data_IF_634684868455
#
_entry.id   IF_634684868455
#
_cell.length_a   1.000
_cell.length_b   1.000
_cell.length_c   1.000
_cell.angle_alpha   90.00
_cell.angle_beta   90.00
_cell.angle_gamma   90.00
#
_symmetry.space_group_name_H-M   'P 1'
#
loop_
_entity.id
_entity.type
_entity.pdbx_description
1 polymer ?
#
# COMPACT_ATOMS: atom_id res chain seq x y z
N UNK A 1 8.53 5.36 11.01
CA UNK A 1 7.72 7.00 10.87
C UNK A 1 6.42 6.74 10.95
N UNK A 2 5.90 7.30 11.65
CA UNK A 2 4.64 8.29 11.35
C UNK A 2 4.15 9.13 11.07
N UNK A 3 3.56 9.65 10.14
CA UNK A 3 3.80 11.23 9.53
C UNK A 3 1.88 11.40 9.37
N UNK A 4 2.38 13.12 9.75
CA UNK A 4 0.90 13.68 10.33
C UNK A 4 0.97 14.67 9.84
N UNK A 5 -0.37 15.08 8.98
CA UNK A 5 -0.94 16.81 8.55
C UNK A 5 -2.19 17.11 9.17
N UNK A 6 -1.58 18.13 10.02
CA UNK A 6 -2.75 18.74 10.78
C UNK A 6 -2.56 20.36 11.34
N UNK A 7 -4.35 20.60 10.64
CA UNK A 7 -4.45 22.39 10.70
C UNK A 7 -4.37 22.93 12.14
N UNK A 8 -2.96 23.57 12.47
CA UNK A 8 -3.02 24.45 13.62
C UNK A 8 -3.56 25.70 13.84
N UNK A 9 -4.88 25.79 14.12
CA UNK A 9 -5.16 27.64 14.59
C UNK A 9 -4.62 28.21 15.78
N UNK A 10 -3.99 27.68 15.81
CA UNK A 10 -3.55 28.69 17.65
C UNK A 10 -1.81 28.39 17.73
N UNK A 11 -1.37 29.20 18.42
CA UNK A 11 0.00 29.33 18.31
C UNK A 11 0.71 28.46 19.58
N UNK A 12 0.22 27.48 19.96
CA UNK A 12 0.49 26.10 20.15
C UNK A 12 0.01 24.62 19.51
N UNK A 13 1.23 23.88 19.63
CA UNK A 13 0.71 22.62 19.65
C UNK A 13 1.22 21.42 20.52
N UNK A 14 0.54 21.12 21.39
CA UNK A 14 0.42 20.12 22.34
C UNK A 14 0.31 19.07 21.75
N UNK A 15 1.39 17.89 21.86
CA UNK A 15 1.66 16.65 21.90
C UNK A 15 1.60 15.54 23.37
N UNK A 16 0.68 14.81 23.88
CA UNK A 16 0.58 14.49 24.69
C UNK A 16 0.72 12.69 24.85
N UNK A 17 1.72 11.86 24.99
CA UNK A 17 1.61 10.76 25.41
C UNK A 17 1.09 10.08 26.36
N UNK A 18 0.14 9.53 26.27
CA UNK A 18 -0.53 8.61 27.48
C UNK A 18 -0.54 6.96 27.68
N UNK A 19 0.93 6.52 28.10
CA UNK A 19 0.85 4.97 28.51
C UNK A 19 -0.57 4.53 29.34
N UNK A 20 -0.95 3.11 28.90
CA UNK A 20 -1.54 1.96 29.40
C UNK A 20 -1.39 1.94 31.35
N UNK A 21 -2.06 2.01 31.89
CA UNK A 21 -1.92 1.52 32.70
C UNK A 21 0.01 0.15 33.05
N UNK A 22 0.24 0.38 34.08
CA UNK A 22 1.62 -0.19 34.26
C UNK A 22 2.35 -0.08 32.39
N UNK A 23 2.44 0.79 31.71
CA UNK A 23 3.22 0.64 30.58
C UNK A 23 3.97 2.20 30.76
N UNK A 24 4.78 2.15 30.16
CA UNK A 24 6.03 3.36 29.03
C UNK A 24 5.39 3.73 27.89
N UNK A 25 5.51 5.09 27.69
CA UNK A 25 5.39 5.78 26.24
C UNK A 25 7.24 5.87 26.43
N UNK A 26 7.45 5.98 24.78
CA UNK A 26 8.60 6.57 24.52
C UNK A 26 8.79 6.76 23.07
N UNK A 27 9.25 7.91 22.91
CA UNK A 27 9.28 8.66 21.53
C UNK A 27 10.75 8.42 21.46
N UNK A 28 11.63 8.54 20.14
CA UNK A 28 13.05 8.79 20.08
C UNK A 28 13.31 10.20 19.61
N UNK A 29 12.17 10.77 18.73
CA UNK A 29 12.38 12.28 17.97
C UNK A 29 10.44 12.78 17.53
N UNK A 30 11.27 14.07 17.74
CA UNK A 30 9.55 14.62 16.95
C UNK A 30 9.89 15.67 16.19
N UNK A 31 9.80 15.61 14.70
CA UNK A 31 10.09 16.74 13.96
C UNK A 31 8.57 17.05 14.02
N UNK A 32 8.97 19.03 13.30
CA UNK A 32 7.16 19.90 13.21
C UNK A 32 8.02 20.63 11.98
N UNK A 33 7.63 20.54 11.18
CA UNK A 33 7.68 21.40 9.85
C UNK A 33 6.39 21.88 9.55
N UNK A 34 6.44 23.38 9.05
CA UNK A 34 5.55 24.17 8.58
C UNK A 34 5.00 23.84 7.19
N UNK A 35 4.01 23.57 6.44
CA UNK A 35 3.69 23.32 5.22
C UNK A 35 3.08 24.27 4.68
N UNK A 36 3.02 24.81 3.03
CA UNK A 36 2.17 25.63 2.41
C UNK A 36 1.12 25.14 2.45
N UNK A 37 0.02 26.81 2.75
CA UNK A 37 -1.49 26.22 2.62
C UNK A 37 -1.88 25.67 1.65
N UNK A 38 -1.39 25.78 0.44
CA UNK A 38 -1.52 25.49 -0.71
C UNK A 38 -1.04 23.90 -1.26
N UNK A 39 -0.53 23.46 -0.40
CA UNK A 39 -0.16 22.15 -0.26
C UNK A 39 -1.09 20.84 -0.58
N UNK A 40 -2.90 21.20 0.54
CA UNK A 40 -3.46 20.33 1.02
C UNK A 40 -4.99 21.44 0.58
N UNK A 41 -5.39 21.31 -0.52
CA UNK A 41 -6.52 22.40 -0.45
C UNK A 41 -7.68 22.16 0.14
N UNK A 42 -9.19 22.74 0.40
CA UNK A 42 -9.61 22.42 0.84
C UNK A 42 -10.51 21.48 0.22
N UNK A 43 -11.05 21.50 -1.39
CA UNK A 43 -11.85 20.58 -2.12
C UNK A 43 -10.74 19.42 -2.51
N UNK A 44 -11.57 18.17 -3.25
CA UNK A 44 -11.55 17.10 -3.64
C UNK A 44 -12.25 16.49 -4.56
N UNK A 45 -12.06 15.62 -5.12
CA UNK A 45 -13.14 15.15 -5.89
C UNK A 45 -13.48 13.93 -4.82
N UNK A 46 -15.14 13.42 -4.33
CA UNK A 46 -15.09 11.96 -4.02
C UNK A 46 -15.61 11.06 -5.09
N UNK A 47 -15.14 9.91 -4.81
CA UNK A 47 -15.13 8.80 -6.07
C UNK A 47 -16.26 8.50 -6.19
N UNK A 48 -17.47 7.74 -4.47
CA UNK A 48 -18.39 7.29 -4.67
C UNK A 48 -19.37 7.76 -3.53
N UNK A 49 -20.64 8.34 -3.34
CA UNK A 49 -20.82 9.19 -4.78
C UNK A 49 -20.48 10.18 -5.38
N UNK A 50 -20.28 9.90 -6.48
CA UNK A 50 -19.29 11.04 -7.47
C UNK A 50 -19.68 12.10 -7.18
N UNK A 51 -18.96 13.41 -6.34
CA UNK A 51 -19.29 14.75 -6.19
C UNK A 51 -18.07 15.48 -5.93
N UNK A 52 -18.16 16.76 -5.51
CA UNK A 52 -16.86 17.30 -4.81
C UNK A 52 -16.58 17.06 -3.42
N UNK A 53 -16.10 16.98 -2.82
CA UNK A 53 -15.68 16.77 -1.48
C UNK A 53 -15.39 18.00 -0.82
N UNK A 54 -15.29 18.70 0.36
CA UNK A 54 -14.91 20.23 0.74
C UNK A 54 -14.73 20.15 2.52
N UNK A 55 -14.04 20.60 2.84
CA UNK A 55 -13.46 20.50 4.05
C UNK A 55 -11.98 19.61 4.39
N UNK A 56 -11.47 19.23 3.23
CA UNK A 56 -10.31 18.77 3.70
C UNK A 56 -8.92 19.62 4.27
N UNK A 57 -8.98 20.83 4.76
CA UNK A 57 -8.08 21.85 5.19
C UNK A 57 -8.33 21.80 6.29
N UNK A 58 -9.50 20.63 7.22
CA UNK A 58 -9.36 20.56 8.51
C UNK A 58 -9.79 19.23 8.75
N UNK A 59 -9.81 18.41 7.71
CA UNK A 59 -9.44 17.06 8.24
C UNK A 59 -7.90 16.54 8.66
N UNK A 60 -7.93 15.97 9.94
CA UNK A 60 -6.24 15.11 10.22
C UNK A 60 -6.08 14.32 9.21
N UNK A 61 -4.65 14.07 8.95
CA UNK A 61 -4.25 13.11 7.59
C UNK A 61 -3.21 12.18 8.70
N UNK A 62 -3.28 10.79 8.34
CA UNK A 62 -1.87 10.16 8.54
C UNK A 62 -1.45 9.50 7.19
N UNK A 63 0.03 9.89 6.83
CA UNK A 63 0.11 9.78 5.47
C UNK A 63 0.53 7.76 5.49
N UNK A 64 -0.12 7.33 5.13
CA UNK A 64 0.20 5.70 5.21
C UNK A 64 1.30 5.52 3.81
N UNK A 65 1.02 5.78 2.79
CA UNK A 65 1.95 5.60 1.72
C UNK A 65 2.63 6.72 1.34
N UNK A 66 3.62 6.98 0.50
CA UNK A 66 4.40 7.88 -0.59
C UNK A 66 5.25 7.49 -1.67
N UNK A 67 5.00 7.87 -2.81
CA UNK A 67 5.72 5.97 -3.60
C UNK A 67 6.11 7.24 -4.82
N UNK A 68 7.38 7.30 -5.15
CA UNK A 68 7.86 7.24 -6.53
C UNK A 68 7.57 6.64 -7.10
N UNK A 69 7.05 6.55 -8.63
CA UNK A 69 6.65 5.38 -9.56
C UNK A 69 7.05 5.56 -10.86
N UNK A 70 7.79 4.08 -10.68
CA UNK A 70 8.88 4.11 -12.19
C UNK A 70 10.05 5.01 -11.59
N UNK A 71 10.20 5.57 -10.33
CA UNK A 71 11.77 5.83 -9.59
C UNK A 71 12.50 5.17 -8.99
N UNK A 72 13.51 5.61 -8.23
CA UNK A 72 14.18 5.32 -7.09
C UNK A 72 13.78 6.16 -5.74
N UNK A 73 14.06 5.78 -4.82
CA UNK A 73 13.78 6.31 -3.31
C UNK A 73 14.09 7.48 -3.17
N UNK A 74 13.35 8.99 -3.58
CA UNK A 74 13.51 9.92 -3.03
C UNK A 74 14.22 10.38 -1.32
N UNK A 75 14.89 10.61 -1.06
CA UNK A 75 15.55 10.86 0.61
C UNK A 75 14.83 11.80 0.72
N UNK A 76 14.57 12.22 2.31
CA UNK A 76 14.35 13.33 2.43
C UNK A 76 15.03 14.77 2.47
N UNK A 77 16.31 14.76 2.58
CA UNK A 77 17.26 15.46 1.51
C UNK A 77 17.14 16.17 0.46
N UNK A 78 16.38 15.40 -0.64
CA UNK A 78 16.14 15.75 -1.74
C UNK A 78 14.13 16.24 -1.88
N UNK A 79 13.87 16.22 -0.49
CA UNK A 79 12.17 17.25 -1.17
C UNK A 79 12.16 18.38 -0.11
N UNK A 80 11.55 19.11 -0.76
CA UNK A 80 11.76 20.48 -0.34
C UNK A 80 10.90 20.72 1.60
N UNK A 81 10.02 19.65 1.80
CA UNK A 81 9.36 19.33 3.25
C UNK A 81 9.42 18.15 3.74
N UNK A 82 11.12 17.56 3.63
CA UNK A 82 12.20 16.23 4.00
C UNK A 82 11.45 15.05 4.04
N UNK A 83 10.03 15.14 3.19
CA UNK A 83 9.28 13.95 2.91
C UNK A 83 10.30 12.76 2.25
N UNK A 84 9.84 11.26 2.85
CA UNK A 84 10.30 10.82 2.12
C UNK A 84 9.71 9.82 0.68
N UNK A 85 9.61 9.87 -0.21
CA UNK A 85 8.96 8.85 -1.56
C UNK A 85 9.80 7.80 -2.21
N UNK A 86 9.11 6.23 -1.22
CA UNK A 86 9.50 5.46 -1.57
C UNK A 86 9.43 4.75 -2.89
N UNK A 87 10.13 3.77 -3.61
CA UNK A 87 9.60 3.13 -4.78
C UNK A 87 8.90 2.44 -5.24
N UNK A 88 7.61 2.06 -6.12
CA UNK A 88 6.53 1.48 -6.17
C UNK A 88 7.01 -0.19 -6.60
N UNK A 89 8.02 -0.80 -6.78
CA UNK A 89 8.31 -2.16 -6.90
C UNK A 89 7.80 -2.73 -5.99
N UNK A 90 7.58 -2.92 -4.89
CA UNK A 90 7.05 -3.93 -3.88
C UNK A 90 5.71 -3.88 -4.11
N UNK A 91 4.87 -2.65 -4.96
CA UNK A 91 3.73 -2.41 -4.39
C UNK A 91 2.99 -3.60 -5.54
N UNK A 92 3.46 -3.29 -7.17
CA UNK A 92 3.27 -3.70 -7.91
C UNK A 92 2.91 -5.52 -8.27
N UNK A 93 1.78 -5.57 -8.55
CA UNK A 93 1.03 -6.61 -8.59
C UNK A 93 1.66 -7.79 -9.96
N UNK A 94 1.88 -6.95 -10.74
CA UNK A 94 2.31 -8.16 -11.71
C UNK A 94 3.77 -7.24 -12.56
N UNK A 95 4.91 -7.13 -12.29
CA UNK A 95 5.93 -6.23 -12.72
C UNK A 95 5.88 -6.36 -14.04
N UNK A 96 5.90 -7.63 -14.96
CA UNK A 96 6.42 -7.90 -16.40
C UNK A 96 4.93 -6.77 -16.66
N UNK A 97 4.08 -6.21 -16.13
CA UNK A 97 3.16 -5.42 -17.04
C UNK A 97 3.52 -3.72 -17.28
N UNK A 98 4.79 -3.17 -16.27
CA UNK A 98 5.33 -2.07 -16.13
C UNK A 98 6.21 -1.66 -16.60
N UNK A 99 6.72 -0.99 -17.53
CA UNK A 99 8.13 -0.05 -17.77
C UNK A 99 8.48 1.02 -17.00
N UNK A 100 9.80 1.25 -16.20
CA UNK A 100 10.09 2.45 -15.78
C UNK A 100 10.81 3.41 -16.61
N UNK A 101 10.09 4.57 -16.89
CA UNK A 101 10.65 5.74 -17.53
C UNK A 101 11.53 7.16 -16.41
N UNK A 102 12.15 7.98 -17.31
CA UNK A 102 12.63 9.05 -16.26
C UNK A 102 12.64 9.98 -17.50
N UNK A 103 12.54 11.29 -17.34
CA UNK A 103 13.17 12.59 -17.89
C UNK A 103 13.09 13.61 -16.90
N UNK A 104 13.86 13.40 -15.61
CA UNK A 104 13.63 14.84 -14.81
C UNK A 104 13.85 16.02 -15.11
N UNK A 105 14.71 15.90 -16.49
CA UNK A 105 15.27 17.73 -17.19
C UNK A 105 14.05 17.91 -17.90
N UNK A 106 12.92 17.45 -18.05
CA UNK A 106 11.64 17.98 -19.23
C UNK A 106 10.75 18.73 -18.10
N UNK A 107 10.69 18.55 -16.97
CA UNK A 107 9.96 18.90 -15.95
C UNK A 107 9.17 20.19 -16.06
N UNK A 108 8.17 20.99 -15.96
CA UNK A 108 8.40 22.45 -15.69
C UNK A 108 7.08 22.58 -15.39
N UNK A 109 7.48 23.55 -14.01
CA UNK A 109 6.68 24.28 -13.08
C UNK A 109 6.00 25.43 -13.55
N UNK A 110 4.75 25.41 -13.76
CA UNK A 110 3.66 26.00 -14.43
C UNK A 110 3.33 27.17 -13.37
N UNK A 111 2.84 28.74 -13.25
CA UNK A 111 2.31 29.43 -12.01
C UNK A 111 0.96 28.68 -12.23
N UNK A 112 0.28 28.68 -11.15
CA UNK A 112 -1.05 28.20 -10.93
C UNK A 112 -1.22 27.08 -10.98
N UNK A 113 -0.25 25.98 -11.16
CA UNK A 113 0.12 24.46 -11.37
C UNK A 113 0.44 23.89 -10.33
N UNK A 114 0.73 22.69 -10.46
CA UNK A 114 1.51 21.71 -9.01
C UNK A 114 3.44 22.58 -9.08
N UNK A 115 3.66 22.53 -7.74
CA UNK A 115 4.85 23.21 -7.58
C UNK A 115 5.88 22.21 -6.88
N UNK A 116 7.46 22.43 -6.74
CA UNK A 116 8.05 21.76 -5.96
C UNK A 116 7.70 21.05 -4.44
N UNK A 117 6.87 21.92 -3.70
CA UNK A 117 6.13 21.39 -2.72
C UNK A 117 5.25 20.56 -2.38
N UNK A 118 4.69 20.64 -3.84
CA UNK A 118 3.82 19.57 -4.04
C UNK A 118 4.19 18.16 -4.45
N UNK A 119 5.23 18.03 -5.11
CA UNK A 119 6.37 17.09 -5.23
C UNK A 119 7.52 17.29 -6.03
N UNK A 120 8.78 16.81 -5.37
CA UNK A 120 9.84 17.14 -6.54
C UNK A 120 9.91 16.89 -7.86
N UNK A 121 10.87 17.29 -8.44
CA UNK A 121 11.09 16.57 -10.21
C UNK A 121 11.62 15.53 -10.04
N UNK A 122 12.03 14.63 -9.57
CA UNK A 122 12.72 13.78 -8.77
C UNK A 122 11.54 12.62 -9.05
N UNK A 123 10.17 13.28 -8.63
CA UNK A 123 8.78 12.45 -8.36
C UNK A 123 8.35 12.78 -9.84
N UNK A 124 8.17 13.85 -10.50
CA UNK A 124 7.32 14.07 -11.72
C UNK A 124 8.49 14.01 -12.95
N UNK A 125 9.61 13.01 -12.57
CA UNK A 125 10.12 13.39 -13.46
C UNK A 125 10.85 11.62 -13.74
N UNK A 126 10.01 10.84 -13.02
CA UNK A 126 10.08 9.75 -13.22
C UNK A 126 8.29 8.82 -13.33
N UNK A 127 7.93 7.98 -14.00
CA UNK A 127 6.86 7.21 -14.21
C UNK A 127 6.94 5.67 -14.47
N UNK A 128 5.73 4.92 -13.81
CA UNK A 128 6.01 3.59 -14.29
C UNK A 128 4.79 3.86 -15.48
N UNK A 129 4.96 3.47 -17.11
CA UNK A 129 4.29 3.64 -18.03
C UNK A 129 3.87 2.06 -18.33
N UNK A 130 3.07 1.94 -19.07
CA UNK A 130 2.37 0.40 -19.76
C UNK A 130 3.80 -0.19 -20.08
N UNK A 131 3.46 -1.38 -20.22
CA UNK A 131 5.07 -2.83 -21.08
C UNK A 131 4.10 -2.80 -22.36
N UNK A 132 3.47 -2.44 -23.14
CA UNK A 132 3.32 -2.77 -24.39
C UNK A 132 3.76 -3.29 -25.42
N UNK A 133 5.12 -3.71 -25.45
CA UNK A 133 6.21 -3.81 -26.34
C UNK A 133 5.37 -3.12 -27.71
N UNK A 134 4.90 -2.42 -27.87
CA UNK A 134 4.25 -1.75 -29.13
C UNK A 134 3.28 -2.39 -29.88
N UNK A 135 2.71 -2.87 -29.23
CA UNK A 135 1.44 -4.07 -29.41
C UNK A 135 0.08 -2.98 -29.54
N UNK A 136 -0.80 -2.46 -30.05
CA UNK A 136 -1.67 -1.58 -30.38
C UNK A 136 -2.84 -2.10 -29.80
N UNK A 137 -3.08 -3.54 -29.63
CA UNK A 137 -4.28 -4.15 -29.37
C UNK A 137 -4.34 -4.42 -27.33
N UNK A 138 -2.88 -4.10 -27.14
CA UNK A 138 -3.30 -4.09 -25.77
C UNK A 138 -4.07 -3.40 -24.76
N UNK A 139 -4.82 -4.25 -23.93
CA UNK A 139 -5.73 -3.70 -23.08
C UNK A 139 -5.62 -4.63 -21.57
N UNK A 140 -4.88 -4.09 -20.89
CA UNK A 140 -4.72 -4.30 -19.75
C UNK A 140 -4.18 -3.30 -18.80
N UNK A 141 -4.44 -4.08 -17.55
CA UNK A 141 -4.37 -2.29 -16.51
C UNK A 141 -3.02 -2.83 -15.49
N UNK A 142 -1.98 -1.90 -15.52
CA UNK A 142 -0.98 -1.83 -14.80
C UNK A 142 -1.41 -1.55 -12.92
N UNK A 143 -1.46 -2.33 -12.28
CA UNK A 143 -2.20 -2.28 -11.01
C UNK A 143 -0.85 -2.24 -9.80
N UNK A 144 -0.84 -1.45 -8.70
CA UNK A 144 -0.16 -1.48 -7.47
C UNK A 144 -1.28 -1.81 -6.25
N UNK A 145 -0.91 -2.42 -5.34
CA UNK A 145 -1.73 -3.15 -4.16
C UNK A 145 -0.70 -2.65 -3.33
N UNK A 146 -2.01 -1.55 -2.18
CA UNK A 146 -1.35 -1.07 -1.16
C UNK A 146 -2.03 -1.65 0.47
N UNK A 147 -1.27 -1.69 1.46
CA UNK A 147 -2.18 -2.19 2.68
C UNK A 147 -3.01 -1.21 3.47
N UNK A 148 -3.74 -1.20 3.72
CA UNK A 148 -4.56 0.01 4.29
C UNK A 148 -5.06 -0.41 6.05
N UNK A 149 -5.98 0.33 6.58
CA UNK A 149 -6.46 0.51 8.34
C UNK A 149 -8.32 0.19 7.43
N UNK A 150 -9.07 -0.85 7.27
CA UNK A 150 -10.52 -0.47 6.65
C UNK A 150 -10.85 0.35 8.25
N UNK A 151 -12.29 1.01 7.81
CA UNK A 151 -13.24 1.43 8.61
C UNK A 151 -13.25 3.38 9.05
N UNK A 152 -12.11 3.37 7.93
CA UNK A 152 -11.22 4.64 7.48
C UNK A 152 -11.41 5.29 6.19
N UNK A 153 -11.79 6.69 5.55
CA UNK A 153 -11.54 7.49 4.46
C UNK A 153 -10.20 7.62 4.29
N UNK A 154 -9.84 8.06 2.58
CA UNK A 154 -8.21 7.71 2.28
C UNK A 154 -8.54 9.30 1.44
N UNK A 155 -7.68 10.18 1.50
CA UNK A 155 -7.39 11.44 0.61
C UNK A 155 -6.14 10.33 -0.41
N UNK A 156 -6.36 9.91 -1.18
CA UNK A 156 -5.27 9.29 -2.68
C UNK A 156 -5.22 10.87 -3.75
N UNK A 157 -3.89 11.25 -3.08
CA UNK A 157 -3.63 12.06 -4.54
C UNK A 157 -2.26 11.39 -5.58
N UNK A 158 -3.01 11.22 -6.88
CA UNK A 158 -2.29 10.58 -7.88
C UNK A 158 -1.73 11.71 -8.71
N UNK A 159 0.10 11.63 -8.87
CA UNK A 159 0.73 12.95 -9.47
C UNK A 159 0.80 12.21 -10.84
N UNK A 160 0.79 13.19 -11.99
CA UNK A 160 1.12 12.86 -13.29
C UNK A 160 1.92 13.84 -13.96
N UNK A 161 2.91 13.74 -14.70
CA UNK A 161 3.58 14.89 -16.00
C UNK A 161 4.19 13.76 -17.07
N UNK A 162 2.87 14.20 -18.33
CA UNK A 162 3.81 13.67 -19.33
C UNK A 162 4.70 13.65 -19.93
N UNK A 163 5.98 13.12 -19.52
CA UNK A 163 7.37 13.14 -19.84
C UNK A 163 7.76 12.00 -20.84
N UNK A 164 6.82 11.12 -21.79
CA UNK A 164 6.46 10.34 -22.50
C UNK A 164 6.06 10.65 -23.79
N UNK A 165 5.46 11.85 -24.21
CA UNK A 165 4.68 12.28 -25.31
C UNK A 165 5.33 13.36 -26.12
N UNK A 166 5.70 13.30 -27.07
CA UNK A 166 6.71 14.22 -28.01
C UNK A 166 5.96 15.56 -28.14
N UNK A 167 4.28 15.69 -28.29
CA UNK A 167 3.93 16.82 -29.14
C UNK A 167 2.08 16.52 -28.26
N UNK A 168 1.56 17.14 -27.97
CA UNK A 168 0.54 17.17 -27.07
C UNK A 168 -0.67 16.16 -27.72
N UNK A 169 -1.52 16.24 -26.90
CA UNK A 169 -2.95 15.21 -27.32
C UNK A 169 -2.19 13.83 -27.69
N UNK A 170 -1.31 13.15 -27.39
CA UNK A 170 -0.68 12.08 -27.61
C UNK A 170 -1.31 10.94 -26.84
N UNK A 171 -1.50 11.24 -25.56
CA UNK A 171 -1.35 10.64 -24.10
C UNK A 171 -3.12 10.15 -23.69
N UNK A 172 -3.80 9.65 -23.80
CA UNK A 172 -5.60 9.13 -23.14
C UNK A 172 -4.95 7.91 -22.40
N UNK A 173 -5.24 7.98 -21.09
CA UNK A 173 -5.48 7.13 -19.85
C UNK A 173 -6.79 7.06 -19.01
N UNK A 174 -6.90 5.63 -18.41
CA UNK A 174 -7.75 5.56 -17.10
C UNK A 174 -7.52 5.75 -16.07
N UNK A 175 -7.10 6.27 -15.25
CA UNK A 175 -7.25 5.70 -13.91
C UNK A 175 -7.95 5.11 -12.63
N UNK A 176 -7.91 3.87 -12.47
CA UNK A 176 -8.90 3.44 -11.27
C UNK A 176 -8.66 3.14 -10.04
N UNK A 177 -9.30 3.19 -8.96
CA UNK A 177 -8.90 3.17 -7.90
C UNK A 177 -10.06 1.85 -7.18
N UNK A 178 -9.57 0.80 -7.15
CA UNK A 178 -10.35 -1.01 -6.59
C UNK A 178 -11.03 -0.67 -8.58
N UNK A 179 -12.28 -0.65 -8.29
CA UNK A 179 -13.30 -1.08 -9.80
C UNK A 179 -13.89 0.07 -10.21
N UNK A 180 -13.81 1.37 -9.07
CA UNK A 180 -14.00 2.39 -9.99
C UNK A 180 -13.41 3.73 -10.37
N UNK A 181 -13.61 3.84 -11.37
CA UNK A 181 -12.71 5.24 -12.10
C UNK A 181 -12.61 6.70 -11.92
N UNK A 182 -11.68 6.43 -11.48
CA UNK A 182 -11.33 8.08 -10.92
C UNK A 182 -10.61 8.68 -11.48
N UNK A 183 -10.12 8.55 -13.01
CA UNK A 183 -9.98 9.42 -13.89
C UNK A 183 -10.54 8.61 -15.38
N UNK A 184 -11.10 9.23 -16.15
CA UNK A 184 -11.78 8.51 -17.32
C UNK A 184 -11.09 9.83 -18.58
N UNK A 185 -10.28 8.75 -19.38
CA UNK A 185 -10.07 9.65 -20.82
C UNK A 185 -8.86 10.53 -20.32
N UNK A 186 -8.25 10.50 -19.32
CA UNK A 186 -7.57 11.69 -19.29
C UNK A 186 -6.26 12.45 -20.27
N UNK A 187 -6.16 13.20 -20.39
CA UNK A 187 -5.07 13.98 -21.39
C UNK A 187 -4.85 15.10 -19.91
N UNK A 188 -3.81 14.70 -20.31
CA UNK A 188 -2.84 16.16 -19.03
C UNK A 188 -2.52 17.42 -19.91
N UNK A 189 -2.54 17.12 -21.51
CA UNK A 189 -2.05 18.28 -22.56
C UNK A 189 -3.46 19.55 -21.83
N UNK A 190 -4.66 18.91 -21.44
CA UNK A 190 -5.78 20.21 -21.64
C UNK A 190 -5.86 20.80 -19.86
N UNK A 191 -4.90 19.99 -18.99
CA UNK A 191 -4.65 20.25 -17.82
C UNK A 191 -3.45 21.14 -17.27
N UNK A 192 -2.39 20.90 -18.21
CA UNK A 192 -1.06 21.78 -18.26
C UNK A 192 -1.71 23.17 -19.50
N UNK A 193 -2.57 23.06 -19.67
CA UNK A 193 -2.69 24.99 -20.75
C UNK A 193 -2.01 24.30 -21.69
N UNK A 194 -1.54 23.54 -21.97
CA UNK A 194 -1.48 23.11 -23.78
C UNK A 194 0.12 23.11 -23.25
N UNK A 195 1.00 22.95 -22.56
CA UNK A 195 2.44 22.99 -22.04
C UNK A 195 2.83 21.14 -21.96
N UNK A 196 3.88 20.99 -22.19
CA UNK A 196 4.42 19.52 -22.57
C UNK A 196 4.96 19.54 -20.96
N UNK A 197 4.81 18.18 -20.41
CA UNK A 197 5.68 17.45 -18.92
C UNK A 197 5.71 18.67 -17.89
N UNK A 198 4.09 19.44 -17.64
CA UNK A 198 4.05 19.96 -16.74
C UNK A 198 3.28 19.07 -15.62
N UNK A 199 3.61 19.27 -14.15
CA UNK A 199 3.04 18.46 -13.00
C UNK A 199 1.53 19.03 -13.14
N UNK A 200 0.73 17.72 -12.57
CA UNK A 200 -0.76 17.31 -12.23
C UNK A 200 -0.75 16.77 -11.77
N UNK A 201 -1.86 16.89 -10.35
CA UNK A 201 -2.37 16.41 -9.63
C UNK A 201 -3.71 16.45 -9.31
N UNK A 202 -3.94 14.58 -8.48
CA UNK A 202 -5.49 14.30 -8.50
C UNK A 202 -5.60 14.24 -7.54
N UNK A 203 -6.62 15.10 -6.37
CA UNK A 203 -7.08 14.92 -5.25
C UNK A 203 -8.58 13.77 -5.04
N UNK A 204 -8.55 12.95 -4.32
CA UNK A 204 -9.52 11.46 -4.75
C UNK A 204 -9.87 11.34 -3.23
N UNK A 205 -11.02 11.48 -2.66
CA UNK A 205 -11.55 10.98 -1.61
C UNK A 205 -12.51 9.75 -1.54
N UNK A 206 -12.00 8.36 -1.28
CA UNK A 206 -12.30 6.99 -1.53
C UNK A 206 -13.29 6.89 -0.32
N UNK A 207 -14.26 6.20 -0.54
CA UNK A 207 -15.38 5.35 0.03
C UNK A 207 -14.80 5.29 1.42
N UNK A 208 -15.30 5.16 2.77
CA UNK A 208 -15.05 4.03 3.89
C UNK A 208 -14.48 2.77 3.42
N UNK A 209 -13.28 2.33 4.13
CA UNK A 209 -12.25 1.11 3.37
C UNK A 209 -13.12 0.31 4.16
N UNK A 210 -13.46 -0.97 3.25
CA UNK A 210 -14.34 -2.08 3.43
C UNK A 210 -13.37 -3.31 3.63
N UNK A 211 -12.20 -2.96 3.18
CA UNK A 211 -11.20 -3.92 3.32
C UNK A 211 -9.65 -3.27 3.52
N UNK A 212 -8.65 -4.20 3.62
CA UNK A 212 -7.37 -3.76 4.59
C UNK A 212 -6.47 -3.51 3.06
N UNK A 213 -7.11 -3.32 1.83
CA UNK A 213 -6.07 -3.41 0.63
C UNK A 213 -6.95 -2.26 -0.06
N UNK A 214 -6.18 -1.57 -0.89
CA UNK A 214 -6.63 -0.65 -2.14
C UNK A 214 -5.57 -0.84 -2.84
N UNK A 215 -6.10 -0.98 -4.10
CA UNK A 215 -5.90 -1.50 -5.82
C UNK A 215 -6.05 0.37 -6.24
N UNK A 216 -4.90 0.41 -6.71
CA UNK A 216 -4.75 1.58 -7.97
C UNK A 216 -3.95 1.21 -9.31
N UNK A 217 -4.86 1.28 -10.19
CA UNK A 217 -4.60 0.97 -11.38
C UNK A 217 -4.19 2.13 -12.39
N UNK A 218 -3.63 1.98 -13.50
CA UNK A 218 -3.60 2.95 -14.48
C UNK A 218 -4.03 1.86 -15.83
N UNK A 219 -4.43 2.33 -17.19
CA UNK A 219 -5.21 1.33 -18.33
C UNK A 219 -5.45 2.43 -19.57
N UNK A 220 -5.90 2.16 -20.52
CA UNK A 220 -5.19 2.45 -21.80
C UNK A 220 -6.69 2.87 -22.33
N UNK A 221 -6.65 4.56 -22.80
CA UNK A 221 -8.04 4.52 -22.98
C UNK A 221 -8.51 4.03 -24.61
N UNK A 222 -9.85 4.29 -25.05
CA UNK A 222 -10.07 3.89 -26.59
C UNK A 222 -10.16 5.27 -27.28
N UNK A 223 -9.76 6.38 -26.64
CA UNK A 223 -9.55 7.28 -27.97
C UNK A 223 -8.49 7.91 -27.96
N UNK A 224 -7.24 7.19 -27.93
CA UNK A 224 -5.82 6.70 -28.69
C UNK A 224 -6.02 5.30 -29.16
N UNK A 225 -6.23 4.58 -30.09
CA UNK A 225 -6.19 2.75 -30.74
C UNK A 225 -4.55 2.69 -30.98
N UNK A 226 -4.20 3.49 -31.62
CA UNK A 226 -3.32 2.91 -32.52
C UNK A 226 -1.53 3.55 -31.22
N UNK A 227 -1.66 4.17 -30.64
CA UNK A 227 -0.45 3.66 -29.14
C UNK A 227 -1.27 3.87 -27.79
N UNK A 228 -1.92 2.82 -27.29
CA UNK A 228 -2.26 2.50 -26.14
C UNK A 228 -1.32 2.38 -25.09
N UNK A 229 -1.45 3.79 -23.90
CA UNK A 229 -0.02 3.45 -22.49
C UNK A 229 -1.09 4.56 -21.93
N UNK A 230 -0.77 4.32 -20.61
CA UNK A 230 -0.91 4.76 -19.44
C UNK A 230 0.22 4.97 -18.69
N UNK A 231 0.06 6.05 -17.75
CA UNK A 231 1.39 6.32 -16.65
C UNK A 231 0.99 6.75 -15.59
N UNK A 232 1.74 7.11 -14.51
CA UNK A 232 1.58 7.67 -13.14
C UNK A 232 3.11 7.74 -12.32
N UNK A 233 3.57 8.39 -12.42
CA UNK A 233 4.47 9.61 -11.79
C UNK A 233 4.49 9.72 -10.15
N UNK A 234 3.48 9.83 -9.68
CA UNK A 234 3.93 9.63 -8.40
C UNK A 234 2.58 9.43 -7.66
N UNK A 235 2.49 8.69 -5.83
CA UNK A 235 0.93 8.43 -5.39
C UNK A 235 1.38 8.81 -3.91
N UNK A 236 0.79 9.23 -3.08
CA UNK A 236 0.12 9.76 -1.77
C UNK A 236 -1.63 8.89 -1.21
N UNK A 237 -1.25 8.14 -0.57
CA UNK A 237 -2.41 7.96 0.43
C UNK A 237 -2.51 8.34 1.56
N UNK A 238 -3.44 8.96 2.25
CA UNK A 238 -3.57 9.76 3.69
C UNK A 238 -4.67 9.17 4.26
N UNK A 239 -4.51 8.64 5.38
CA UNK A 239 -5.56 8.23 6.21
C UNK A 239 -6.70 9.03 6.99
N UNK A 240 -7.94 9.71 6.46
CA UNK A 240 -8.12 10.53 7.34
C UNK A 240 -9.27 10.18 8.69
N UNK A 241 -9.02 11.23 9.25
CA UNK A 241 -9.80 11.28 10.86
C UNK A 241 -10.90 10.70 10.25
N UNK A 242 -11.32 10.16 11.04
CA UNK A 242 -13.01 9.30 11.52
C UNK A 242 -14.02 10.91 11.97
N UNK A 243 -14.99 10.33 12.14
CA UNK A 243 -15.99 11.35 13.23
C UNK A 243 -16.01 12.02 14.20
N UNK A 244 -14.80 11.55 14.72
CA UNK A 244 -14.69 11.41 16.46
C UNK A 244 -13.22 12.24 16.36
N UNK A 245 -12.43 12.69 15.20
CA UNK A 245 -11.14 13.12 15.24
C UNK A 245 -10.11 12.23 15.59
N UNK A 246 -10.37 10.76 15.13
CA UNK A 246 -9.30 9.60 15.33
C UNK A 246 -8.64 9.17 14.07
N UNK A 247 -7.15 8.83 14.42
CA UNK A 247 -6.44 8.19 13.36
C UNK A 247 -6.22 6.76 13.72
N UNK A 248 -6.99 6.39 14.86
CA UNK A 248 -6.66 4.95 15.58
C UNK A 248 -8.20 4.30 15.42
N UNK A 249 -8.03 2.91 14.36
CA UNK A 249 -9.26 2.19 14.80
C UNK A 249 -9.80 1.87 16.52
N UNK A 250 -8.69 1.95 17.23
CA UNK A 250 -9.16 2.04 18.49
C UNK A 250 -9.65 2.70 19.92
N UNK A 251 -9.79 3.90 18.79
CA UNK A 251 -10.75 5.01 19.49
C UNK A 251 -12.01 5.04 18.70
N UNK A 252 -11.98 4.65 17.54
CA UNK A 252 -13.51 4.46 16.90
C UNK A 252 -14.27 3.61 17.83
N UNK A 253 -14.33 2.28 18.68
CA UNK A 253 -14.90 1.80 19.74
C UNK A 253 -14.85 1.83 20.78
N UNK A 254 -15.42 3.55 20.78
CA UNK A 254 -15.61 4.52 22.22
C UNK A 254 -16.54 4.04 22.84
N UNK A 255 -16.71 2.83 23.65
CA UNK A 255 -16.96 3.00 25.26
C UNK A 255 -16.23 1.73 26.35
N UNK A 256 -15.58 2.04 27.15
CA UNK A 256 -14.98 0.89 28.06
C UNK A 256 -15.25 -0.12 28.52
N UNK A 257 -14.72 -0.90 27.41
CA UNK A 257 -14.58 -2.64 27.31
C UNK A 257 -13.86 -3.24 26.73
N UNK A 258 -12.71 -3.97 27.84
CA UNK A 258 -11.64 -4.70 27.93
C UNK A 258 -11.54 -5.15 26.41
N UNK A 259 -11.17 -5.09 25.36
CA UNK A 259 -10.23 -5.54 24.49
C UNK A 259 -9.10 -6.68 24.52
N UNK A 260 -9.77 -7.55 25.39
CA UNK A 260 -9.28 -8.84 25.07
C UNK A 260 -9.05 -9.29 23.04
N UNK A 261 -7.70 -9.41 23.36
CA UNK A 261 -6.74 -9.29 22.07
C UNK A 261 -7.47 -10.18 21.08
N UNK A 262 -7.71 -9.47 19.71
CA UNK A 262 -8.50 -10.77 18.82
C UNK A 262 -7.00 -10.76 17.82
N UNK A 263 -6.70 -11.81 18.87
CA UNK A 263 -5.85 -13.20 17.88
C UNK A 263 -6.59 -13.63 16.69
N UNK A 264 -6.54 -13.11 15.67
CA UNK A 264 -7.04 -14.35 14.50
C UNK A 264 -6.92 -15.54 14.90
N UNK A 265 -8.16 -16.31 14.76
CA UNK A 265 -8.86 -17.03 14.97
C UNK A 265 -8.11 -18.34 13.58
N UNK A 266 -6.60 -18.49 13.81
CA UNK A 266 -6.08 -20.00 13.38
C UNK A 266 -7.21 -21.21 14.44
N UNK A 267 -8.45 -20.80 14.81
CA UNK A 267 -9.13 -22.12 15.23
C UNK A 267 -8.94 -23.33 14.00
N UNK A 268 -8.09 -24.36 13.82
CA UNK A 268 -8.12 -25.36 13.25
C UNK A 268 -7.04 -25.61 12.63
N UNK A 269 -6.10 -26.61 13.98
CA UNK A 269 -5.14 -27.32 14.31
C UNK A 269 -4.18 -28.07 15.32
N UNK A 270 -4.38 -26.75 16.41
CA UNK A 270 -4.12 -27.25 17.80
C UNK A 270 -5.15 -28.02 18.65
N UNK A 271 -5.66 -29.28 17.81
CA UNK A 271 -6.29 -30.12 18.32
C UNK A 271 -6.32 -31.26 18.26
N UNK A 272 -4.86 -31.58 17.02
CA UNK A 272 -4.75 -33.05 16.39
C UNK A 272 -3.16 -33.36 16.12
N UNK A 273 -2.50 -32.60 17.48
CA UNK A 273 -0.98 -33.13 17.27
C UNK A 273 -1.05 -33.56 18.89
N UNK A 274 -1.22 -32.97 19.81
CA UNK A 274 -1.39 -33.90 21.29
C UNK A 274 -1.70 -35.36 21.46
N UNK A 275 -2.64 -35.62 20.44
CA UNK A 275 -3.23 -37.31 20.34
C UNK A 275 -2.16 -37.67 19.05
N UNK A 276 -1.93 -37.39 18.03
CA UNK A 276 -1.40 -38.18 17.31
C UNK A 276 0.29 -38.44 17.79
N UNK A 277 0.93 -37.53 18.56
CA UNK A 277 2.14 -38.01 19.20
C UNK A 277 2.03 -39.81 20.15
N UNK A 278 0.99 -39.05 20.82
CA UNK A 278 0.83 -40.33 22.15
C UNK A 278 0.84 -41.81 20.77
N UNK A 279 -0.54 -41.61 20.10
CA UNK A 279 -0.69 -42.75 19.61
C UNK A 279 0.46 -43.55 18.75
N UNK A 280 1.42 -42.27 18.19
CA UNK A 280 2.71 -43.24 17.47
C UNK A 280 3.51 -43.49 18.31
N UNK A 281 4.13 -43.30 19.40
CA UNK A 281 5.05 -44.08 20.75
C UNK A 281 3.65 -44.95 21.34
N UNK A 282 2.61 -45.06 21.33
CA UNK A 282 2.23 -46.80 21.93
C UNK A 282 2.36 -47.01 21.14
N UNK A 283 2.10 -47.05 19.37
CA UNK A 283 2.52 -48.12 18.60
C UNK A 283 3.46 -48.61 17.99
N UNK A 284 4.36 -47.36 18.26
CA UNK A 284 6.26 -47.99 18.36
C UNK A 284 6.75 -49.12 19.59
N UNK A 285 6.00 -48.45 20.72
CA UNK A 285 6.53 -49.65 22.21
C UNK A 285 5.72 -50.85 21.48
N UNK A 286 4.28 -51.03 21.40
CA UNK A 286 3.76 -52.36 21.11
C UNK A 286 4.34 -53.10 20.05
N UNK A 287 4.77 -52.71 19.02
CA UNK A 287 6.07 -52.65 17.66
C UNK A 287 7.09 -53.45 18.34
N UNK A 288 7.84 -52.70 18.84
CA UNK A 288 9.15 -53.14 19.43
C UNK A 288 8.93 -54.07 20.61
N UNK A 289 8.03 -54.46 21.23
CA UNK A 289 7.20 -55.79 22.13
C UNK A 289 7.28 -56.64 21.18
N UNK A 290 6.35 -56.70 20.35
CA UNK A 290 6.03 -57.98 19.63
C UNK A 290 7.65 -58.77 18.65
N UNK A 291 8.44 -57.43 18.08
CA UNK A 291 9.57 -58.02 17.54
C UNK A 291 10.23 -58.29 18.69
N UNK A 292 10.89 -57.33 19.74
CA UNK A 292 11.33 -58.62 20.60
C UNK A 292 10.84 -59.80 20.95
N UNK A 293 9.48 -60.08 21.30
CA UNK A 293 8.76 -61.34 21.56
C UNK A 293 9.35 -62.53 20.28
N UNK A 294 8.95 -62.24 19.17
CA UNK A 294 9.43 -62.84 17.65
C UNK A 294 11.07 -63.20 17.70
N UNK A 295 11.85 -62.28 18.01
CA UNK A 295 13.00 -62.27 17.74
C UNK A 295 13.54 -63.70 19.56
N UNK A 296 12.63 -63.16 20.52
CA UNK A 296 13.06 -64.16 21.44
C UNK A 296 13.01 -65.66 20.89
N UNK A 297 11.22 -65.94 20.72
CA UNK A 297 11.05 -67.21 19.94
C UNK A 297 11.65 -67.81 18.97
N UNK A 298 11.88 -66.68 17.43
CA UNK A 298 13.21 -67.34 16.99
C UNK A 298 14.61 -68.09 17.17
N UNK A 299 14.80 -66.97 18.52
CA UNK A 299 16.32 -67.85 19.48
C UNK A 299 15.73 -68.75 20.52
N UNK A 300 14.37 -69.61 20.47
CA UNK A 300 14.10 -70.45 21.28
C UNK A 300 13.84 -71.50 20.43
N UNK A 301 13.21 -71.72 18.85
CA UNK A 301 14.12 -72.30 18.43
C UNK A 301 14.82 -72.59 17.71
N UNK A 302 16.16 -72.09 17.69
CA UNK A 302 17.46 -72.60 17.55
C UNK A 302 17.85 -73.14 18.47
N UNK A 303 18.14 -73.38 19.67
CA UNK A 303 18.40 -73.87 20.43
C UNK A 303 17.67 -75.28 21.12
N UNK A 304 17.11 -76.33 19.89
CA UNK A 304 17.07 -77.20 20.22
C UNK A 304 17.49 -78.14 19.17
N UNK A 305 18.43 -78.51 19.24
CA UNK A 305 19.44 -79.51 18.18
C UNK A 305 20.83 -80.15 19.14
N UNK A 306 20.17 -81.27 19.86
CA UNK A 306 21.14 -82.47 20.27
C UNK A 306 22.43 -82.43 20.89
N UNK A 307 22.69 -83.28 21.90
CA UNK A 307 23.63 -84.04 22.59
C UNK A 307 24.20 -85.16 22.22
N UNK A 308 25.07 -85.42 21.39
CA UNK A 308 26.15 -86.68 21.43
C UNK A 308 26.30 -87.63 22.76
N UNK A 309 26.00 -89.15 22.92
CA UNK A 309 26.45 -89.96 23.24
C UNK A 309 28.21 -89.89 23.52
N UNK A 310 28.54 -90.17 25.26
CA UNK A 310 30.12 -91.06 25.02
C UNK A 310 29.92 -90.52 27.00
#
# INVERSE_FOLDING_TARGET
>A
MKEYSINVTTDTLVITFNPFDNSVAFVNAIEVVSMPDDLIVDDASSLNPASTYSGLGYQALETVWRVNMGGPVVNSGQDPLHRTWISDQKFLLQSSLANDVSNIAAVEYVPGGATQNTAPSSVYGTAAEMNTSGDPNVNFNVTWAFDMEAGFQYLVRAHFCDIVSKVLNELYFNVYIDSLAAAKDLDLSSQSNNVLAVPYYKDLVIPLADSNKLRVSIGPSTLNKDNPNAILNGLEIMKMNNSIGSLSADAASGAGGISSGSSSSKVGVIAGVSVGVVSVLVLAGVCCVLCRKKKRLARQRQSKTWIPLS
#
